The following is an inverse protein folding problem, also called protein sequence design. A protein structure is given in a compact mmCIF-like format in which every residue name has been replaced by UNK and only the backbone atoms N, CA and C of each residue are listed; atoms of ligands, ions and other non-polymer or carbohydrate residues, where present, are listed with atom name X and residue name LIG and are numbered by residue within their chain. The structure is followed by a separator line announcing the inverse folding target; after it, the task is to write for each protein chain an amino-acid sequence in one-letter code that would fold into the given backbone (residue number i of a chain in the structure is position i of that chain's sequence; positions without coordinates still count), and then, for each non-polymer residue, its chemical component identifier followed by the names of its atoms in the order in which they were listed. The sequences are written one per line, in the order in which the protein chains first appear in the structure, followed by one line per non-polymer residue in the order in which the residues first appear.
data_IF_353958233167
#
_entry.id   IF_353958233167
#
_cell.length_a   1.000
_cell.length_b   1.000
_cell.length_c   1.000
_cell.angle_alpha   90.00
_cell.angle_beta   90.00
_cell.angle_gamma   90.00
#
_symmetry.space_group_name_H-M   'P 1'
#
loop_
_entity.id
_entity.type
_entity.pdbx_description
1 polymer ?
#
# COMPACT_ATOMS: atom_id res chain seq x y z
N UNK A 1 19.57 -2.37 -4.85
CA UNK A 1 19.27 -2.14 -3.56
C UNK A 1 20.50 -3.02 -2.58
N UNK A 2 21.37 -2.90 -2.54
CA UNK A 2 22.34 -3.61 -1.43
C UNK A 2 21.38 -3.49 -0.01
N UNK A 3 21.76 -5.01 -0.06
CA UNK A 3 21.02 -5.14 1.25
C UNK A 3 19.64 -5.66 0.92
N UNK A 4 19.51 -6.33 -0.04
CA UNK A 4 18.21 -7.56 0.24
C UNK A 4 18.33 -9.12 -0.15
N UNK A 5 17.14 -9.67 0.47
CA UNK A 5 17.25 -11.25 0.52
C UNK A 5 16.33 -11.34 -0.02
N UNK A 6 16.60 -12.47 -0.88
CA UNK A 6 16.14 -13.27 -1.88
C UNK A 6 14.60 -14.25 -1.02
N UNK A 7 13.48 -14.43 -0.84
CA UNK A 7 12.84 -15.10 0.01
C UNK A 7 12.36 -16.58 -1.05
N UNK A 8 12.76 -16.04 -2.34
CA UNK A 8 11.67 -16.87 -3.26
C UNK A 8 11.42 -16.79 -4.67
N UNK A 9 10.61 -17.29 -5.73
CA UNK A 9 9.99 -17.26 -7.24
C UNK A 9 8.46 -17.22 -7.00
N UNK A 10 8.10 -16.35 -7.43
CA UNK A 10 6.61 -16.47 -7.21
C UNK A 10 6.21 -15.93 -8.46
N UNK A 11 5.09 -17.03 -9.47
CA UNK A 11 4.73 -16.44 -10.98
C UNK A 11 5.95 -16.51 -11.83
N UNK A 12 6.94 -16.50 -11.93
CA UNK A 12 8.52 -16.23 -12.59
C UNK A 12 9.17 -14.93 -12.00
N UNK A 13 8.45 -14.22 -11.12
CA UNK A 13 9.10 -12.89 -10.77
C UNK A 13 9.72 -13.48 -9.00
N UNK A 14 11.01 -13.10 -8.94
CA UNK A 14 11.67 -12.98 -7.49
C UNK A 14 11.08 -11.79 -7.00
N UNK A 15 11.30 -12.54 -5.70
CA UNK A 15 10.44 -11.70 -4.27
C UNK A 15 11.87 -11.53 -3.81
N UNK A 16 11.95 -10.34 -3.07
CA UNK A 16 12.97 -10.04 -2.27
C UNK A 16 12.86 -9.49 -1.02
N UNK A 17 12.98 -9.25 0.15
CA UNK A 17 12.84 -8.25 1.55
C UNK A 17 14.73 -7.48 1.76
N UNK A 18 14.02 -6.32 1.66
CA UNK A 18 14.97 -5.09 2.28
C UNK A 18 15.11 -5.30 3.54
N UNK A 19 16.01 -5.03 4.52
CA UNK A 19 16.03 -5.36 5.97
C UNK A 19 15.51 -4.28 6.21
N UNK A 20 15.42 -3.18 5.86
CA UNK A 20 14.27 -1.74 6.83
C UNK A 20 12.85 -2.79 6.59
N UNK A 21 12.64 -3.78 6.28
CA UNK A 21 11.17 -4.29 6.02
C UNK A 21 10.74 -5.10 7.84
N UNK A 22 11.84 -5.51 8.35
CA UNK A 22 12.50 -6.05 9.97
C UNK A 22 11.34 -5.40 10.56
N UNK A 23 11.93 -3.38 10.56
CA UNK A 23 11.70 -2.90 11.21
C UNK A 23 10.36 -2.27 11.28
N UNK A 24 9.57 -2.56 9.66
CA UNK A 24 8.12 -1.78 9.67
C UNK A 24 7.52 -3.15 10.29
N UNK A 25 7.82 -4.91 10.01
CA UNK A 25 7.44 -5.83 10.64
C UNK A 25 7.05 -5.72 11.99
N UNK A 26 8.20 -5.04 12.97
CA UNK A 26 8.47 -5.01 14.30
C UNK A 26 6.92 -4.06 15.03
N UNK A 27 7.41 -2.66 14.27
CA UNK A 27 6.64 -1.50 14.30
C UNK A 27 5.29 -1.57 14.33
N UNK A 28 4.83 -2.30 13.39
CA UNK A 28 3.27 -2.45 12.27
C UNK A 28 2.62 -3.59 13.58
N UNK A 29 3.28 -4.79 14.21
CA UNK A 29 3.02 -5.47 15.12
C UNK A 29 2.86 -5.04 16.36
N UNK A 30 3.69 -4.27 16.67
CA UNK A 30 3.90 -3.89 17.68
C UNK A 30 2.57 -2.63 17.91
N UNK A 31 2.06 -2.17 17.02
CA UNK A 31 1.48 -0.69 16.89
C UNK A 31 -0.32 -1.70 17.44
N UNK A 32 -0.33 -2.93 16.23
CA UNK A 32 -1.52 -3.68 16.63
C UNK A 32 -1.10 -4.76 17.93
N UNK A 33 -0.69 -5.27 18.64
CA UNK A 33 -0.33 -6.08 20.14
C UNK A 33 -0.68 -4.53 20.94
N UNK A 34 -0.63 -3.31 21.06
CA UNK A 34 0.01 -2.64 22.27
C UNK A 34 -1.15 -1.42 22.07
N UNK A 35 -1.60 -1.05 20.68
CA UNK A 35 -2.94 -0.44 20.29
C UNK A 35 -3.99 -1.10 19.80
N UNK A 36 -4.15 -1.14 18.81
CA UNK A 36 -5.52 -1.41 18.41
C UNK A 36 -6.11 -2.69 18.81
N UNK A 37 -5.46 -3.66 18.88
CA UNK A 37 -6.11 -4.85 19.42
C UNK A 37 -6.26 -4.84 21.15
N UNK A 38 -5.45 -4.24 21.70
CA UNK A 38 -6.27 -3.92 23.57
C UNK A 38 -7.42 -2.95 23.23
N UNK A 39 -7.85 -2.18 22.23
CA UNK A 39 -8.82 -1.18 22.10
C UNK A 39 -9.71 -1.97 21.65
N UNK A 40 -9.95 -2.32 20.81
CA UNK A 40 -10.71 -3.58 20.04
C UNK A 40 -11.57 -4.42 20.91
N UNK A 41 -10.33 -5.27 21.65
CA UNK A 41 -10.76 -6.13 22.19
C UNK A 41 -10.05 -6.36 23.80
N UNK A 42 -10.61 -5.68 24.84
CA UNK A 42 -10.02 -5.44 26.08
C UNK A 42 -9.83 -7.30 26.82
N UNK A 43 -9.11 -6.99 27.54
CA UNK A 43 -8.95 -8.17 28.47
C UNK A 43 -8.72 -9.57 28.04
N UNK A 44 -7.64 -9.83 27.29
CA UNK A 44 -6.86 -11.00 26.73
C UNK A 44 -5.37 -10.79 27.28
N UNK A 45 -4.70 -11.86 27.30
CA UNK A 45 -3.07 -11.79 27.47
C UNK A 45 -2.66 -11.03 26.62
N UNK A 46 -1.63 -10.03 26.93
CA UNK A 46 -0.72 -9.75 26.06
C UNK A 46 0.28 -11.27 24.95
N UNK A 47 0.44 -11.92 25.59
CA UNK A 47 0.92 -12.76 24.54
C UNK A 47 -0.13 -13.10 22.79
N UNK A 48 -1.36 -13.64 23.37
CA UNK A 48 -2.36 -13.44 22.11
C UNK A 48 -2.26 -12.20 21.61
N UNK A 49 -2.36 -10.76 22.13
CA UNK A 49 -2.13 -9.67 20.83
C UNK A 49 -0.76 -9.65 20.49
N UNK A 50 0.23 -9.69 20.68
CA UNK A 50 1.53 -10.20 20.02
C UNK A 50 1.92 -11.54 19.12
N UNK A 51 0.77 -12.15 18.98
CA UNK A 51 0.88 -13.37 18.44
C UNK A 51 0.19 -13.19 16.69
N UNK A 52 -1.22 -12.55 17.53
CA UNK A 52 -2.18 -11.81 16.11
C UNK A 52 -1.16 -10.27 15.92
N UNK A 53 -0.90 -9.73 16.16
CA UNK A 53 -0.18 -8.71 16.02
C UNK A 53 0.75 -8.95 14.82
N UNK A 54 1.66 -9.81 14.54
CA UNK A 54 2.80 -10.38 14.14
C UNK A 54 2.20 -11.20 13.05
N UNK A 55 0.95 -12.16 13.45
CA UNK A 55 0.43 -12.50 12.24
C UNK A 55 -0.23 -12.23 11.02
N UNK A 56 -1.01 -10.93 12.18
CA UNK A 56 -1.57 -9.63 10.94
C UNK A 56 -1.25 -9.12 10.15
N UNK A 57 -0.27 -8.77 11.00
CA UNK A 57 1.38 -7.87 9.88
C UNK A 57 2.01 -8.43 8.48
N UNK A 58 2.09 -9.87 9.06
CA UNK A 58 2.35 -10.45 8.19
C UNK A 58 1.35 -11.09 6.82
N UNK A 59 0.01 -10.98 7.17
CA UNK A 59 -1.11 -11.07 6.35
C UNK A 59 -1.21 -9.93 5.37
N UNK A 60 -1.22 -8.56 6.22
CA UNK A 60 -1.08 -7.79 5.71
C UNK A 60 0.12 -7.20 4.48
N UNK A 61 1.56 -7.68 4.99
CA UNK A 61 2.24 -7.37 4.14
C UNK A 61 2.43 -8.51 2.63
N UNK A 62 1.49 -9.42 2.86
CA UNK A 62 0.83 -10.66 1.95
C UNK A 62 0.16 -10.10 0.76
N UNK A 63 -1.44 -9.17 1.61
CA UNK A 63 -1.73 -8.39 0.43
C UNK A 63 -1.00 -7.35 0.19
N UNK A 64 -0.02 -6.95 0.33
CA UNK A 64 0.54 -5.40 -0.46
C UNK A 64 1.27 -5.84 -1.52
N UNK A 65 2.24 -7.40 -1.55
CA UNK A 65 2.71 -7.95 -1.95
C UNK A 65 1.18 -8.80 -3.37
N UNK A 66 0.65 -9.43 -3.12
CA UNK A 66 -0.67 -9.59 -4.08
C UNK A 66 -0.88 -7.98 -4.72
N UNK A 67 -1.01 -6.94 -4.50
CA UNK A 67 -1.22 -5.53 -4.73
C UNK A 67 0.28 -5.42 -5.60
N UNK A 68 1.39 -5.22 -5.10
CA UNK A 68 2.51 -5.33 -6.34
C UNK A 68 2.42 -6.90 -7.82
N UNK A 69 2.27 -7.34 -7.15
CA UNK A 69 1.97 -9.01 -8.39
C UNK A 69 0.86 -8.69 -9.26
N UNK A 70 -0.37 -7.50 -8.59
CA UNK A 70 -1.79 -7.54 -9.40
C UNK A 70 -0.70 -6.69 -11.21
N UNK A 71 -0.26 -5.32 -10.11
CA UNK A 71 0.82 -4.68 -11.39
C UNK A 71 1.69 -5.36 -12.64
N UNK A 72 2.45 -6.50 -11.87
CA UNK A 72 4.03 -6.95 -12.29
C UNK A 72 2.81 -7.82 -13.52
N UNK A 73 1.70 -8.78 -12.98
CA UNK A 73 0.92 -9.60 -13.68
C UNK A 73 0.60 -8.99 -15.13
N UNK A 74 -0.27 -8.10 -14.97
CA UNK A 74 -0.47 -6.96 -15.74
C UNK A 74 0.59 -6.52 -16.68
N UNK A 75 1.81 -6.17 -16.24
CA UNK A 75 2.69 -5.92 -16.81
C UNK A 75 3.44 -6.63 -18.24
N UNK A 76 3.68 -7.77 -17.19
CA UNK A 76 3.85 -9.37 -18.31
C UNK A 76 3.05 -9.44 -19.56
N UNK A 77 2.02 -8.86 -19.22
CA UNK A 77 0.82 -9.40 -19.75
C UNK A 77 0.86 -8.05 -21.39
N UNK A 78 1.22 -7.29 -21.17
CA UNK A 78 1.43 -5.80 -21.84
C UNK A 78 2.94 -6.00 -22.59
N UNK A 79 3.50 -7.07 -22.09
CA UNK A 79 4.95 -7.45 -23.35
C UNK A 79 6.35 -6.33 -22.24
N UNK A 80 6.40 -6.28 -20.91
CA UNK A 80 6.66 -5.49 -20.08
C UNK A 80 7.37 -6.64 -18.76
N UNK A 81 8.74 -6.67 -19.20
CA UNK A 81 9.48 -7.68 -18.38
C UNK A 81 9.64 -7.24 -16.76
N UNK A 82 9.35 -8.19 -16.08
CA UNK A 82 9.63 -7.72 -14.57
C UNK A 82 10.87 -8.32 -13.63
N UNK A 83 12.03 -7.52 -13.16
CA UNK A 83 13.27 -8.39 -12.67
C UNK A 83 12.63 -9.16 -11.78
N UNK A 84 12.59 -8.53 -10.56
CA UNK A 84 12.13 -8.14 -8.97
C UNK A 84 10.86 -7.64 -8.54
N UNK A 85 10.58 -8.60 -7.26
CA UNK A 85 9.56 -7.39 -6.47
C UNK A 85 10.26 -6.93 -5.10
N UNK A 86 10.57 -6.22 -4.32
CA UNK A 86 11.44 -5.75 -3.43
C UNK A 86 10.48 -5.33 -2.13
N UNK A 87 10.07 -5.87 -1.46
CA UNK A 87 9.77 -5.20 -0.06
C UNK A 87 10.35 -4.71 0.97
N UNK A 88 9.82 -3.64 1.45
CA UNK A 88 10.66 -2.65 2.12
C UNK A 88 9.86 -1.63 2.77
N UNK A 89 10.58 -0.64 3.62
CA UNK A 89 9.34 0.38 4.81
C UNK A 89 8.74 1.11 3.93
N UNK A 90 8.60 1.40 2.72
CA UNK A 90 7.70 2.10 2.41
C UNK A 90 6.48 1.04 1.84
N UNK A 91 6.44 -0.23 1.66
CA UNK A 91 5.87 -1.00 0.58
C UNK A 91 6.70 -2.06 0.21
N UNK A 92 5.89 -2.13 -1.51
CA UNK A 92 6.81 -2.88 -2.22
C UNK A 92 7.04 -2.17 -3.40
N UNK A 93 7.91 -2.43 -4.12
CA UNK A 93 8.53 -2.11 -5.40
C UNK A 93 8.43 -2.80 -6.39
N UNK A 94 7.94 -3.00 -7.73
CA UNK A 94 8.08 -3.97 -8.69
C UNK A 94 9.00 -2.96 -9.77
N UNK A 95 10.56 -4.08 -9.90
CA UNK A 95 11.25 -3.41 -10.66
C UNK A 95 11.09 -4.14 -12.20
N UNK A 96 10.80 -3.24 -12.92
CA UNK A 96 10.16 -2.86 -14.19
C UNK A 96 11.60 -2.66 -15.15
N UNK A 97 11.74 -3.97 -16.66
CA UNK A 97 12.53 -3.05 -17.77
C UNK A 97 12.31 -1.86 -18.65
N UNK A 98 11.21 -1.77 -18.58
CA UNK A 98 10.72 -0.32 -19.57
C UNK A 98 9.78 -0.52 -19.14
N UNK A 99 9.29 1.22 -19.19
CA UNK A 99 8.10 1.80 -18.90
C UNK A 99 7.01 1.73 -19.96
N UNK A 100 5.89 1.85 -19.84
CA UNK A 100 5.21 1.43 -21.16
C UNK A 100 4.91 2.22 -22.38
N UNK A 101 4.82 1.63 -23.31
CA UNK A 101 4.97 2.94 -24.59
C UNK A 101 3.50 3.22 -24.89
N UNK A 102 2.22 3.07 -24.09
CA UNK A 102 0.79 3.25 -24.79
C UNK A 102 0.49 3.68 -23.59
N UNK A 103 -0.67 4.72 -23.49
CA UNK A 103 -1.06 5.47 -22.30
C UNK A 103 -2.52 4.33 -21.51
N UNK A 104 -3.06 3.40 -22.87
CA UNK A 104 -4.04 2.50 -21.66
C UNK A 104 -3.15 1.36 -21.60
N UNK A 105 -1.88 0.71 -22.27
CA UNK A 105 -1.35 -0.32 -21.21
C UNK A 105 -0.93 0.46 -19.99
N UNK A 106 -0.26 1.59 -19.73
CA UNK A 106 0.05 2.47 -18.33
C UNK A 106 -1.31 2.04 -17.26
N UNK A 107 -2.22 2.95 -17.80
CA UNK A 107 -3.66 2.48 -16.94
C UNK A 107 -3.92 1.48 -16.20
N UNK A 108 -3.83 0.45 -17.31
CA UNK A 108 -4.29 -1.43 -17.11
C UNK A 108 -3.41 -1.86 -16.14
N UNK A 109 -1.82 -1.21 -16.27
CA UNK A 109 -0.83 -1.72 -15.40
C UNK A 109 -1.14 -0.75 -13.81
N UNK A 110 -1.39 -0.05 -13.96
CA UNK A 110 -1.32 0.91 -12.77
C UNK A 110 -2.64 0.31 -11.81
N UNK A 111 -4.04 0.32 -13.07
CA UNK A 111 -4.97 0.23 -11.90
C UNK A 111 -5.02 -0.82 -11.23
N UNK A 112 -3.95 -1.93 -12.00
CA UNK A 112 -4.24 -3.32 -11.20
C UNK A 112 -3.94 -3.51 -9.37
N UNK A 113 -2.61 -3.01 -8.89
CA UNK A 113 -2.87 -2.87 -7.99
C UNK A 113 -4.09 -2.39 -6.77
N UNK A 114 -4.54 -1.27 -7.12
CA UNK A 114 -5.74 -0.84 -6.52
C UNK A 114 -6.76 -1.85 -6.36
N UNK A 115 -6.99 -2.17 -7.80
CA UNK A 115 -8.04 -2.71 -8.09
C UNK A 115 -8.09 -3.81 -7.14
N UNK A 116 -6.93 -4.93 -6.98
CA UNK A 116 -6.71 -5.84 -6.36
C UNK A 116 -6.75 -5.65 -4.49
N UNK A 117 -6.24 -4.83 -3.75
CA UNK A 117 -6.23 -4.51 -2.77
C UNK A 117 -8.35 -3.95 -2.74
N UNK A 118 -8.45 -3.15 -3.69
CA UNK A 118 -9.95 -3.02 -3.32
C UNK A 118 -10.69 -4.31 -3.10
N UNK A 119 -11.03 -5.09 -3.96
CA UNK A 119 -11.05 -6.59 -3.96
C UNK A 119 -10.76 -7.61 -2.78
N UNK A 120 -9.64 -7.66 -2.23
CA UNK A 120 -9.25 -8.22 -1.26
C UNK A 120 -10.15 -7.13 0.12
N UNK A 121 -9.96 -6.30 0.06
CA UNK A 121 -11.02 -5.32 1.30
C UNK A 121 -12.34 -5.86 1.30
N UNK A 122 -12.92 -5.71 0.50
CA UNK A 122 -14.46 -6.47 -0.13
C UNK A 122 -14.85 -7.79 0.63
N UNK A 123 -13.82 -8.09 0.10
CA UNK A 123 -13.98 -10.02 0.33
C UNK A 123 -13.85 -9.75 1.80
N UNK A 124 -12.77 -9.17 2.37
CA UNK A 124 -12.41 -9.18 3.80
C UNK A 124 -13.37 -8.49 4.80
N UNK A 125 -14.01 -7.28 4.17
CA UNK A 125 -15.25 -6.63 4.65
C UNK A 125 -16.54 -7.77 4.65
N UNK A 126 -16.70 -8.65 3.89
CA UNK A 126 -17.93 -9.37 4.27
C UNK A 126 -17.76 -10.63 4.96
N UNK A 127 -16.46 -11.25 5.00
CA UNK A 127 -15.97 -12.15 5.60
C UNK A 127 -16.14 -11.87 7.01
N UNK A 128 -15.69 -10.68 7.45
CA UNK A 128 -15.99 -9.83 8.95
C UNK A 128 -17.25 -10.11 9.37
N UNK A 129 -18.65 -9.45 8.66
CA UNK A 129 -19.88 -9.72 8.73
C UNK A 129 -20.65 -11.24 9.04
N UNK A 130 -19.40 -11.81 8.41
CA UNK A 130 -19.89 -13.44 8.88
C UNK A 130 -19.49 -14.34 10.38
N UNK A 131 -18.04 -13.07 10.56
CA UNK A 131 -17.62 -14.19 11.91
C UNK A 131 -18.18 -13.75 13.56
N UNK A 132 -17.78 -14.44 14.00
CA UNK A 132 -18.53 -14.36 15.40
C UNK A 132 -18.13 -12.90 15.88
N UNK A 133 -18.94 -12.31 16.64
CA UNK A 133 -17.90 -10.98 17.04
C UNK A 133 -17.46 -11.05 18.17
N UNK A 134 -16.38 -10.08 18.47
CA UNK A 134 -15.64 -9.88 19.84
C UNK A 134 -14.38 -11.30 19.68
N UNK A 135 -14.05 -11.41 18.89
CA UNK A 135 -13.25 -12.44 18.82
C UNK A 135 -11.95 -11.69 18.00
N UNK A 136 -10.36 -12.46 17.74
CA UNK A 136 -9.62 -11.90 17.73
C UNK A 136 -9.42 -11.86 16.37
N UNK A 137 -9.96 -12.94 15.55
CA UNK A 137 -9.92 -13.62 13.71
C UNK A 137 -10.86 -12.42 13.22
N UNK A 138 -11.82 -12.29 13.77
CA UNK A 138 -12.44 -11.04 13.49
C UNK A 138 -12.14 -9.95 13.38
N UNK A 139 -11.39 -9.32 14.43
CA UNK A 139 -10.99 -8.22 14.81
C UNK A 139 -9.81 -8.11 14.19
N UNK A 140 -8.74 -8.95 13.50
CA UNK A 140 -7.36 -8.98 12.44
C UNK A 140 -7.97 -8.54 11.24
N UNK A 141 -9.28 -9.70 10.59
CA UNK A 141 -10.06 -9.43 9.03
C UNK A 141 -10.42 -8.53 8.96
N UNK A 142 -10.86 -7.52 10.33
CA UNK A 142 -11.74 -6.35 10.17
C UNK A 142 -10.38 -5.10 9.98
N UNK A 143 -9.38 -4.92 10.54
CA UNK A 143 -8.08 -4.03 10.34
C UNK A 143 -7.31 -4.71 9.07
N UNK A 144 -7.38 -6.00 8.47
CA UNK A 144 -6.88 -6.55 7.27
C UNK A 144 -7.85 -5.75 5.80
N UNK A 145 -9.05 -5.65 6.37
CA UNK A 145 -9.90 -5.36 5.37
C UNK A 145 -9.95 -3.43 4.87
N UNK A 146 -9.85 -3.29 6.70
CA UNK A 146 -9.69 -1.16 6.36
C UNK A 146 -8.51 -0.79 5.84
N UNK A 147 -7.24 -1.75 6.09
CA UNK A 147 -6.13 -1.63 5.29
C UNK A 147 -5.85 -1.46 4.06
N UNK A 148 -6.55 -2.97 3.42
CA UNK A 148 -6.85 -2.95 1.94
C UNK A 148 -7.52 -1.81 1.35
N UNK A 149 -8.46 -1.51 1.55
CA UNK A 149 -9.37 -0.48 1.14
C UNK A 149 -8.76 0.94 1.52
N UNK A 150 -8.05 1.06 2.66
CA UNK A 150 -6.95 2.23 2.71
C UNK A 150 -5.73 2.38 1.79
N UNK A 151 -5.12 1.35 1.42
CA UNK A 151 -4.46 1.15 0.72
C UNK A 151 -4.72 1.19 -0.78
N UNK A 152 -6.37 0.70 -1.22
CA UNK A 152 -6.47 0.89 -2.62
C UNK A 152 -6.89 2.74 -2.77
N UNK A 153 -7.61 2.97 -2.09
CA UNK A 153 -8.13 4.81 -1.89
C UNK A 153 -6.74 5.84 -1.48
N UNK A 154 -6.03 5.50 -0.90
CA UNK A 154 -4.47 6.45 -1.27
C UNK A 154 -4.26 6.16 -2.08
N UNK A 155 -3.65 4.83 -2.90
CA UNK A 155 -2.97 4.70 -4.10
C UNK A 155 -3.70 5.40 -5.60
N UNK A 156 -4.82 5.16 -5.49
CA UNK A 156 -6.06 6.46 -6.07
C UNK A 156 -5.82 7.68 -6.24
N UNK A 157 -5.00 8.28 -5.51
CA UNK A 157 -4.87 10.01 -4.93
C UNK A 157 -4.24 10.52 -6.81
N UNK A 158 -4.74 11.19 -6.85
CA UNK A 158 -4.30 11.82 -8.33
C UNK A 158 -2.97 12.72 -7.90
N UNK A 159 -1.48 11.87 -7.16
CA UNK A 159 -0.89 12.34 -7.12
C UNK A 159 0.66 11.61 -7.07
N UNK A 160 1.69 11.89 -8.14
CA UNK A 160 3.18 11.14 -8.30
C UNK A 160 3.61 11.21 -6.75
N UNK A 161 4.24 9.59 -6.25
CA UNK A 161 4.39 8.63 -7.04
C UNK A 161 3.17 7.55 -6.97
N UNK A 162 2.07 8.31 -6.39
CA UNK A 162 1.13 7.11 -6.25
C UNK A 162 0.35 6.56 -7.80
N UNK A 163 -0.16 5.38 -7.54
CA UNK A 163 -0.47 4.79 -8.64
C UNK A 163 -1.86 6.06 -9.37
N UNK A 164 -2.53 6.59 -9.04
CA UNK A 164 -3.59 7.58 -9.07
C UNK A 164 -3.16 8.82 -9.66
N UNK A 165 -1.75 9.15 -9.42
CA UNK A 165 -1.02 9.90 -10.17
C UNK A 165 -0.82 9.66 -11.77
N UNK A 166 -0.13 7.99 -11.78
CA UNK A 166 0.52 7.55 -12.87
C UNK A 166 -0.84 6.89 -13.68
N UNK A 167 -1.96 7.05 -13.30
CA UNK A 167 -3.44 6.68 -13.92
C UNK A 167 -3.90 8.19 -14.37
N UNK A 168 -3.49 9.65 -13.74
CA UNK A 168 -3.69 10.56 -14.30
C UNK A 168 -3.00 11.00 -15.29
N UNK A 169 -1.71 10.68 -15.18
CA UNK A 169 -0.46 11.03 -16.34
C UNK A 169 -0.88 10.09 -17.73
N UNK A 170 -1.61 8.66 -17.57
CA UNK A 170 -2.18 7.65 -18.46
C UNK A 170 -3.21 8.47 -19.14
N UNK A 171 -4.30 9.10 -18.65
CA UNK A 171 -5.35 9.80 -18.79
C UNK A 171 -4.85 10.85 -19.38
N UNK A 172 -4.21 11.57 -19.46
CA UNK A 172 -3.44 13.42 -20.29
C UNK A 172 -2.76 12.67 -21.08
N UNK A 173 -2.08 11.91 -21.25
CA UNK A 173 -1.22 11.27 -21.90
C UNK A 173 -2.22 10.41 -23.39
N UNK A 174 -3.11 10.05 -22.96
CA UNK A 174 -4.11 9.82 -24.10
C UNK A 174 -4.95 10.57 -24.84
N UNK A 175 -5.32 11.15 -23.95
CA UNK A 175 -5.75 13.03 -24.67
C UNK A 175 -4.71 13.88 -25.50
N UNK A 176 -3.36 14.44 -25.15
CA UNK A 176 -2.90 14.93 -25.65
C UNK A 176 -1.62 14.62 -26.24
N UNK A 177 -1.59 13.35 -26.68
CA UNK A 177 -1.10 12.51 -27.05
C UNK A 177 0.51 13.02 -26.76
N UNK A 178 1.04 13.75 -25.73
CA UNK A 178 2.17 13.65 -25.44
C UNK A 178 2.66 13.51 -23.76
N UNK A 179 3.63 12.19 -23.56
CA UNK A 179 3.84 12.18 -22.31
C UNK A 179 4.55 12.88 -21.49
N UNK A 180 5.07 13.94 -21.64
CA UNK A 180 6.18 14.94 -21.19
C UNK A 180 5.21 15.95 -20.88
N UNK A 181 4.44 16.52 -21.03
CA UNK A 181 3.68 17.15 -20.91
C UNK A 181 2.40 16.62 -19.64
N UNK A 182 2.38 15.07 -19.76
CA UNK A 182 1.21 14.79 -18.92
C UNK A 182 1.88 14.58 -17.34
N UNK A 183 3.43 13.73 -17.58
CA UNK A 183 4.31 14.00 -16.24
C UNK A 183 4.67 15.16 -15.84
N UNK A 184 4.75 16.24 -16.53
CA UNK A 184 4.70 17.30 -15.88
C UNK A 184 3.12 17.75 -15.33
N UNK A 185 2.29 17.81 -15.55
CA UNK A 185 1.24 17.97 -14.84
C UNK A 185 1.32 17.03 -13.97
N UNK A 186 1.05 15.70 -13.80
CA UNK A 186 0.78 14.75 -12.86
C UNK A 186 1.92 14.70 -11.84
N UNK A 187 3.13 15.60 -12.13
CA UNK A 187 4.22 15.66 -11.33
C UNK A 187 3.73 17.31 -10.31
N UNK A 188 3.37 17.86 -11.05
CA UNK A 188 2.64 19.28 -10.26
C UNK A 188 1.62 19.14 -9.23
N UNK A 189 0.82 19.02 -9.80
CA UNK A 189 -0.33 18.14 -9.27
C UNK A 189 -0.09 17.47 -7.71
N UNK A 190 1.30 16.76 -7.86
CA UNK A 190 1.45 15.95 -6.69
C UNK A 190 2.44 16.73 -5.85
N UNK A 191 3.38 17.51 -6.38
CA UNK A 191 3.58 18.80 -5.54
C UNK A 191 2.47 19.68 -4.63
N UNK A 192 1.89 20.23 -5.30
CA UNK A 192 0.93 21.00 -4.60
C UNK A 192 0.19 20.42 -3.88
N UNK A 193 -0.53 18.77 -3.50
CA UNK A 193 -1.20 18.11 -3.10
C UNK A 193 0.10 18.06 -1.42
N UNK A 194 0.96 17.82 -2.11
CA UNK A 194 2.38 17.48 -1.12
C UNK A 194 2.45 18.90 0.21
N UNK A 195 2.56 19.69 -0.51
CA UNK A 195 2.75 21.24 0.00
C UNK A 195 0.84 21.75 0.96
N UNK A 196 0.27 21.37 0.30
CA UNK A 196 -1.01 21.67 1.20
C UNK A 196 -0.82 20.51 2.30
N UNK A 197 -0.50 19.39 1.77
CA UNK A 197 -0.79 18.51 3.45
C UNK A 197 0.40 18.84 4.43
N UNK A 198 1.35 19.27 3.61
CA UNK A 198 2.67 19.98 4.92
C UNK A 198 1.84 21.13 5.64
N UNK A 199 0.94 21.81 4.66
CA UNK A 199 0.44 22.92 5.82
C UNK A 199 -0.25 22.59 6.30
N UNK A 200 -1.23 21.59 5.99
CA UNK A 200 -2.59 21.19 7.17
C UNK A 200 -1.72 21.29 8.20
N UNK A 201 -0.84 20.20 7.97
CA UNK A 201 -0.36 19.29 9.23
C UNK A 201 0.50 20.42 10.14
N UNK A 202 1.29 21.27 9.64
CA UNK A 202 1.56 22.51 10.45
C UNK A 202 0.29 23.22 11.05
N UNK A 203 -0.72 23.47 10.46
CA UNK A 203 -1.81 24.13 10.75
C UNK A 203 -2.27 23.24 12.20
N UNK A 204 -2.25 22.04 11.54
CA UNK A 204 -3.24 20.90 13.37
C UNK A 204 -2.14 20.75 14.22
N UNK A 205 -0.16 20.80 14.14
CA UNK A 205 0.20 20.96 15.38
C UNK A 205 0.10 22.31 15.85
N UNK A 206 -0.17 23.60 15.07
CA UNK A 206 -0.10 24.88 16.02
C UNK A 206 -2.09 24.48 16.59
N UNK A 207 -3.01 24.08 15.72
CA UNK A 207 -3.88 24.66 16.02
C UNK A 207 -4.49 23.13 17.53
N UNK A 208 -3.90 22.25 17.28
CA UNK A 208 -3.61 21.07 18.93
C UNK A 208 -3.33 21.47 19.76
N UNK A 209 -1.94 22.50 19.73
CA UNK A 209 -1.28 22.95 20.86
C UNK A 209 -2.16 24.40 21.31
N UNK A 210 -2.28 24.42 23.09
CA UNK A 210 -2.08 23.80 23.92
C UNK A 210 -0.32 23.27 23.54
N UNK A 211 0.51 24.79 23.60
CA UNK A 211 2.04 24.95 23.83
C UNK A 211 1.86 24.97 25.48
N UNK A 212 1.70 24.32 25.96
CA UNK A 212 2.06 23.76 27.57
C UNK A 212 1.89 22.87 27.59
N UNK A 213 2.64 21.88 27.40
CA UNK A 213 3.49 21.01 28.04
C UNK A 213 4.53 20.73 28.61
N UNK A 214 4.90 22.01 28.70
CA UNK A 214 6.03 22.48 30.61
C UNK A 214 4.88 22.74 31.41
#
# INVERSE_FOLDING_TARGET
MKNSIRLGRLLGINIEIHFSWLLVLALFSMSLAQGFFPQELPGLDRRIYWFFGVLTTLVAFASILAHELAHSLIAIREGISIKKIVLFIFGGVAQMEAEPDRPIAEMKITAAGPLTSLVIGILLGTLYILLPPENMVSASVFFLARLNIFVALFNLIPAFPLDGGRLLRAAIWYFNNNLLKATRFAVGLGSVLSFLGIGLGFIMLFSRGNIAGL
#
